data_IF_139891810521
#
_entry.id   IF_139891810521
#
_cell.length_a   1.000
_cell.length_b   1.000
_cell.length_c   1.000
_cell.angle_alpha   90.00
_cell.angle_beta   90.00
_cell.angle_gamma   90.00
#
_symmetry.space_group_name_H-M   'P 1'
#
loop_
_entity.id
_entity.type
_entity.pdbx_description
1 polymer ?
#
# COMPACT_ATOMS: atom_id res chain seq x y z
N UNK A 1 -7.40 33.78 -11.59
CA UNK A 1 -8.09 32.67 -11.76
C UNK A 1 -6.79 31.43 -12.02
N UNK A 2 -6.37 31.13 -10.63
CA UNK A 2 -5.61 29.54 -10.60
C UNK A 2 -6.47 29.03 -9.48
N UNK A 3 -7.50 28.09 -9.68
CA UNK A 3 -7.94 27.34 -8.46
C UNK A 3 -6.77 25.85 -8.46
N UNK A 4 -5.89 25.98 -7.84
CA UNK A 4 -5.14 24.52 -7.27
C UNK A 4 -6.28 23.56 -6.68
N UNK A 5 -6.34 22.85 -6.76
CA UNK A 5 -7.74 21.67 -6.38
C UNK A 5 -7.26 21.42 -5.11
N UNK A 6 -8.21 21.48 -4.05
CA UNK A 6 -8.08 21.25 -2.63
C UNK A 6 -7.54 20.09 -2.51
N UNK A 7 -5.89 19.59 -2.42
CA UNK A 7 -5.90 18.22 -2.37
C UNK A 7 -6.91 17.25 -1.19
N UNK A 8 -7.64 16.84 -1.55
CA UNK A 8 -7.96 15.80 -0.53
C UNK A 8 -6.92 14.87 0.18
N UNK A 9 -5.44 14.71 0.38
CA UNK A 9 -4.34 14.49 0.58
C UNK A 9 -4.39 13.77 1.85
N UNK A 10 -4.76 12.50 1.90
CA UNK A 10 -4.26 11.26 2.94
C UNK A 10 -2.93 12.16 3.46
N UNK A 11 -2.43 11.66 4.49
CA UNK A 11 -1.21 12.53 4.82
C UNK A 11 -0.31 11.44 4.62
N UNK A 12 0.89 12.01 4.63
CA UNK A 12 2.03 11.32 3.72
C UNK A 12 2.80 10.23 4.64
N UNK A 13 2.49 9.15 4.09
CA UNK A 13 3.24 8.13 5.51
C UNK A 13 4.53 7.95 5.16
N UNK A 14 5.47 7.90 6.24
CA UNK A 14 6.74 8.23 6.43
C UNK A 14 7.13 7.04 7.16
N UNK A 15 8.53 6.60 6.02
CA UNK A 15 9.10 4.79 6.76
C UNK A 15 9.67 5.79 8.39
N UNK A 16 9.57 4.51 9.48
CA UNK A 16 9.86 4.90 10.41
C UNK A 16 11.78 4.64 10.53
N UNK A 17 12.11 3.97 9.53
CA UNK A 17 13.67 4.01 9.16
C UNK A 17 14.42 5.00 8.12
N UNK A 18 13.66 6.56 7.70
CA UNK A 18 13.72 7.37 7.04
C UNK A 18 15.21 8.01 7.55
N UNK A 19 15.34 7.83 8.79
CA UNK A 19 17.10 8.24 9.33
C UNK A 19 17.64 7.27 9.13
N UNK A 20 17.96 5.94 8.52
CA UNK A 20 18.64 4.56 8.82
C UNK A 20 19.48 4.84 7.18
N UNK A 21 20.76 5.08 7.12
CA UNK A 21 21.62 5.38 5.47
C UNK A 21 21.58 4.36 4.62
N UNK A 22 21.37 3.04 5.44
CA UNK A 22 21.61 2.37 4.94
C UNK A 22 20.08 1.49 4.33
N UNK A 23 19.45 1.82 5.01
CA UNK A 23 17.63 1.42 4.45
C UNK A 23 17.23 2.34 3.44
N UNK A 24 17.82 3.70 3.25
CA UNK A 24 17.58 4.88 2.67
C UNK A 24 16.65 4.38 1.12
N UNK A 25 18.23 3.87 0.60
CA UNK A 25 17.93 3.48 -0.84
C UNK A 25 17.36 2.62 -0.67
N UNK A 26 17.26 1.42 -0.22
CA UNK A 26 15.84 0.48 -0.28
C UNK A 26 14.12 0.99 -0.21
N UNK A 27 14.19 1.80 1.16
CA UNK A 27 13.29 2.42 1.02
C UNK A 27 12.71 3.53 -0.47
N UNK A 28 13.60 3.90 -1.26
CA UNK A 28 13.35 4.82 -2.13
C UNK A 28 12.78 3.56 -2.84
N UNK A 29 13.43 2.47 -3.35
CA UNK A 29 13.24 1.85 -4.43
C UNK A 29 11.85 1.16 -3.70
N UNK A 30 11.17 0.76 -2.44
CA UNK A 30 10.48 0.28 -2.26
C UNK A 30 9.27 1.48 -2.90
N UNK A 31 8.76 2.56 -2.72
CA UNK A 31 8.28 3.52 -3.01
C UNK A 31 8.46 3.35 -3.92
N UNK A 32 9.12 3.69 -4.66
CA UNK A 32 8.87 3.63 -6.57
C UNK A 32 8.34 2.11 -7.14
N UNK A 33 8.42 1.01 -6.41
CA UNK A 33 7.82 -0.29 -6.70
C UNK A 33 6.21 -0.29 -6.48
N UNK A 34 5.53 0.51 -5.20
CA UNK A 34 4.17 0.79 -4.22
C UNK A 34 3.47 1.39 -5.92
N UNK A 35 3.88 1.97 -6.84
CA UNK A 35 2.64 2.03 -7.68
C UNK A 35 2.80 1.16 -8.90
N UNK A 36 3.85 0.33 -9.37
CA UNK A 36 3.26 -1.09 -9.72
C UNK A 36 2.49 -1.95 -9.30
N UNK A 37 2.53 -1.96 -7.70
CA UNK A 37 2.09 -3.12 -6.65
C UNK A 37 0.51 -2.42 -6.81
N UNK A 38 0.08 -1.16 -7.03
CA UNK A 38 -1.16 -1.04 -6.67
C UNK A 38 -2.09 -1.28 -8.11
N UNK A 39 -1.11 -1.07 -9.20
CA UNK A 39 -2.17 -1.35 -10.45
C UNK A 39 -2.50 -2.39 -10.30
N UNK A 40 -1.14 -3.54 -9.92
CA UNK A 40 -1.16 -4.82 -10.10
C UNK A 40 -2.80 -5.48 -8.85
N UNK A 41 -2.83 -4.41 -7.50
CA UNK A 41 -3.83 -4.78 -6.94
C UNK A 41 -5.05 -4.66 -7.46
N UNK A 42 -5.12 -3.10 -8.14
CA UNK A 42 -6.56 -3.07 -8.96
C UNK A 42 -6.94 -4.06 -9.98
N UNK A 43 -5.55 -4.10 -11.12
CA UNK A 43 -6.36 -5.50 -11.65
C UNK A 43 -6.42 -6.41 -11.59
N UNK A 44 -6.14 -7.20 -10.19
CA UNK A 44 -7.01 -8.14 -9.84
C UNK A 44 -7.79 -8.61 -9.34
N UNK A 45 -7.93 -7.25 -8.59
CA UNK A 45 -9.10 -7.05 -8.04
C UNK A 45 -10.60 -6.55 -9.16
N UNK A 46 -10.41 -6.14 -9.96
CA UNK A 46 -11.50 -5.55 -11.21
C UNK A 46 -11.28 -7.67 -11.79
N UNK A 47 -10.82 -8.19 -11.98
CA UNK A 47 -10.54 -9.26 -12.73
C UNK A 47 -10.90 -10.70 -11.76
N UNK A 48 -11.38 -10.31 -10.65
CA UNK A 48 -11.87 -11.04 -9.72
C UNK A 48 -10.83 -12.33 -9.58
N UNK A 49 -9.30 -12.05 -9.43
CA UNK A 49 -8.20 -12.65 -9.31
C UNK A 49 -7.17 -12.67 -7.76
N UNK A 50 -8.69 -13.46 -7.06
CA UNK A 50 -8.46 -13.36 -5.59
C UNK A 50 -7.06 -14.03 -5.53
N UNK A 51 -6.64 -14.67 -5.88
CA UNK A 51 -5.28 -15.55 -5.58
C UNK A 51 -4.09 -14.86 -6.00
N UNK A 52 -3.90 -13.60 -7.28
CA UNK A 52 -2.93 -12.68 -6.94
C UNK A 52 -2.98 -11.76 -6.37
N UNK A 53 -4.45 -11.23 -6.05
CA UNK A 53 -4.71 -10.20 -5.25
C UNK A 53 -4.39 -10.62 -3.80
N UNK A 54 -4.58 -11.87 -2.88
CA UNK A 54 -3.71 -12.51 -1.73
C UNK A 54 -2.26 -12.17 -1.98
N UNK A 55 -1.92 -12.67 -3.10
CA UNK A 55 -0.11 -13.10 -3.15
C UNK A 55 0.57 -11.75 -2.53
N UNK A 56 -0.15 -10.30 -3.27
CA UNK A 56 0.63 -9.04 -3.79
C UNK A 56 0.17 -9.04 -2.19
N UNK A 57 -1.29 -8.86 -1.37
CA UNK A 57 -0.98 -8.42 -0.08
C UNK A 57 -0.27 -9.14 0.40
N UNK A 58 -0.16 -10.37 0.55
CA UNK A 58 0.49 -10.93 1.78
C UNK A 58 2.28 -10.60 1.60
N UNK A 59 2.84 -10.13 0.01
CA UNK A 59 4.59 -10.11 0.08
C UNK A 59 4.39 -8.09 0.56
N UNK A 60 3.13 -7.86 0.36
CA UNK A 60 3.05 -5.73 0.93
C UNK A 60 3.27 -6.11 2.35
N UNK A 61 2.56 -6.80 3.17
CA UNK A 61 2.35 -6.85 4.72
C UNK A 61 3.58 -7.69 5.14
N UNK A 62 4.67 -8.40 4.38
CA UNK A 62 5.80 -8.75 5.06
C UNK A 62 7.23 -7.48 4.19
N UNK A 63 6.53 -6.90 3.06
CA UNK A 63 7.87 -5.80 2.61
C UNK A 63 7.64 -4.99 3.21
N UNK A 64 6.72 -4.11 3.79
CA UNK A 64 6.05 -2.84 4.68
C UNK A 64 6.54 -2.51 5.55
N UNK A 65 6.32 -3.45 6.73
CA UNK A 65 6.91 -4.03 7.97
C UNK A 65 8.77 -3.68 8.16
N UNK A 66 9.25 -4.35 6.80
CA UNK A 66 10.27 -4.16 6.93
C UNK A 66 11.13 -3.19 6.65
N UNK A 67 10.37 -2.08 6.29
CA UNK A 67 10.73 -1.03 5.32
C UNK A 67 9.98 0.40 6.18
N UNK A 68 9.45 0.07 7.41
CA UNK A 68 8.88 0.72 8.56
C UNK A 68 7.59 1.68 7.76
N UNK A 69 6.71 0.89 6.97
CA UNK A 69 5.40 1.54 6.70
C UNK A 69 4.51 0.52 7.16
N UNK A 70 4.18 0.70 8.69
CA UNK A 70 3.40 -0.31 8.76
C UNK A 70 1.83 -0.20 8.73
N UNK A 71 1.23 1.08 8.67
CA UNK A 71 0.37 0.99 8.22
C UNK A 71 -0.34 0.70 6.76
N UNK A 72 0.91 0.44 5.99
CA UNK A 72 0.62 -0.35 4.39
C UNK A 72 0.53 -2.08 4.92
N UNK A 73 1.12 -2.11 5.85
CA UNK A 73 1.29 -4.01 6.01
C UNK A 73 0.37 -4.12 6.88
N UNK A 74 -0.35 -3.24 7.80
CA UNK A 74 -1.88 -3.40 8.69
C UNK A 74 -2.84 -3.79 7.39
N UNK A 75 -3.69 -2.72 6.54
CA UNK A 75 -4.21 -3.04 5.46
C UNK A 75 -3.84 -4.04 4.76
N UNK A 76 -2.61 -3.89 4.13
CA UNK A 76 -2.43 -5.39 3.87
C UNK A 76 -2.74 -6.51 4.55
N UNK A 77 -2.57 -6.91 5.51
CA UNK A 77 -3.22 -8.05 6.27
C UNK A 77 -4.22 -8.08 6.46
N UNK A 78 -5.11 -7.22 6.45
CA UNK A 78 -6.93 -7.15 6.73
C UNK A 78 -7.34 -7.60 5.52
N UNK A 79 -6.75 -7.02 4.15
CA UNK A 79 -7.40 -7.56 2.72
C UNK A 79 -6.52 -9.22 2.77
N UNK A 80 -5.95 -9.43 2.86
CA UNK A 80 -4.99 -10.77 2.81
C UNK A 80 -6.34 -11.63 4.04
N UNK A 81 -6.70 -11.20 5.14
CA UNK A 81 -7.08 -12.25 6.09
C UNK A 81 -8.79 -12.56 5.47
N UNK A 82 -9.43 -11.24 4.99
CA UNK A 82 -10.52 -11.34 4.21
C UNK A 82 -10.82 -12.17 3.13
N UNK A 83 -9.36 -12.15 2.21
CA UNK A 83 -9.62 -13.04 1.30
C UNK A 83 -9.14 -14.85 1.54
N UNK A 84 -9.05 -15.22 3.00
CA UNK A 84 -8.40 -16.46 3.62
C UNK A 84 -9.70 -16.65 3.80
N UNK A 85 -10.56 -15.64 4.47
CA UNK A 85 -11.79 -16.27 4.90
C UNK A 85 -12.94 -16.14 3.78
N UNK A 86 -14.15 -16.70 3.70
CA UNK A 86 -15.11 -16.89 2.90
C UNK A 86 -16.43 -16.14 3.12
N UNK A 87 -16.20 -15.33 4.73
CA UNK A 87 -17.28 -14.19 5.00
C UNK A 87 -17.17 -13.18 4.58
N UNK A 88 -15.99 -12.52 4.03
CA UNK A 88 -15.98 -10.94 3.63
C UNK A 88 -17.25 -11.04 2.26
N UNK A 89 -17.72 -10.54 2.28
CA UNK A 89 -18.30 -9.49 1.30
C UNK A 89 -17.71 -8.22 0.04
N UNK A 90 -17.95 -9.16 -0.75
CA UNK A 90 -17.32 -7.98 -2.29
C UNK A 90 -17.13 -6.58 -1.53
N UNK A 91 -18.15 -6.08 -1.03
CA UNK A 91 -18.22 -4.59 -0.56
C UNK A 91 -17.17 -4.36 0.70
N UNK A 92 -16.93 -5.37 1.65
CA UNK A 92 -15.71 -5.20 2.20
C UNK A 92 -14.11 -5.38 1.76
N UNK A 93 -14.10 -6.24 0.63
CA UNK A 93 -12.87 -6.43 -0.17
C UNK A 93 -12.55 -5.41 -1.08
N UNK A 94 -13.59 -4.87 -1.75
CA UNK A 94 -13.26 -2.56 -2.08
C UNK A 94 -12.95 -2.01 -1.10
N UNK A 95 -13.52 -2.29 -0.14
CA UNK A 95 -12.93 -0.72 0.90
C UNK A 95 -11.82 -1.26 1.33
N UNK A 96 -10.91 -2.58 1.53
CA UNK A 96 -9.90 -2.96 2.10
C UNK A 96 -9.14 -3.01 0.98
N UNK A 97 -9.23 -3.09 -0.18
CA UNK A 97 -8.58 -2.81 -1.51
C UNK A 97 -8.40 -1.16 -1.61
N UNK A 98 -9.21 -0.54 -1.37
CA UNK A 98 -8.96 0.83 -1.63
C UNK A 98 -7.96 1.59 -1.00
N UNK A 99 -8.20 1.02 1.14
CA UNK A 99 -7.69 1.38 1.58
C UNK A 99 -6.25 1.15 2.09
N UNK A 100 -5.60 -0.15 1.30
CA UNK A 100 -4.34 -0.85 0.85
C UNK A 100 -3.99 0.48 -0.10
N UNK A 101 -4.63 0.62 -1.39
CA UNK A 101 -4.07 1.70 -2.10
C UNK A 101 -3.22 3.43 -1.58
N UNK A 102 -5.07 3.58 -0.98
CA UNK A 102 -4.19 5.11 -0.38
C UNK A 102 -2.89 4.78 0.21
N UNK A 103 -3.14 4.15 0.89
CA UNK A 103 -1.70 3.96 1.59
C UNK A 103 -0.62 3.58 0.90
N UNK A 104 -0.58 3.09 0.01
CA UNK A 104 1.07 3.08 -0.76
C UNK A 104 0.92 3.84 -1.41
N UNK A 105 0.02 4.93 -1.67
CA UNK A 105 0.08 6.22 -2.39
C UNK A 105 0.41 7.49 -1.49
N UNK A 106 -0.04 7.02 -0.67
CA UNK A 106 0.48 8.06 0.46
C UNK A 106 2.23 7.95 0.81
N UNK A 107 2.32 6.81 0.56
CA UNK A 107 3.84 6.82 1.17
C UNK A 107 4.86 7.52 -0.09
N UNK A 108 5.92 8.05 0.87
CA UNK A 108 6.45 8.98 -0.11
C UNK A 108 8.42 8.60 0.61
N UNK A 109 8.96 9.08 -0.70
CA UNK A 109 10.39 8.99 -0.36
C UNK A 109 10.98 10.01 0.42
N UNK A 110 12.25 8.95 1.12
CA UNK A 110 12.28 9.86 2.08
C UNK A 110 13.15 11.51 2.07
N UNK A 111 13.37 12.12 2.73
CA UNK A 111 14.20 13.68 2.09
C UNK A 111 15.55 13.40 2.14
N UNK A 112 15.98 13.68 0.95
CA UNK A 112 17.37 14.09 0.77
C UNK A 112 18.19 15.30 2.01
N UNK A 113 18.51 15.03 2.84
CA UNK A 113 18.97 15.68 4.00
C UNK A 113 20.45 16.09 4.02
#
# INVERSE_FOLDING_TARGET
MDHSPESNETPPLHSTYECDPDLRDLIVHFVDELEQRVETIRSAFLSEDMVTLQRISHQLKGAAGGYGFDSIGDSAARLEYDLLTDEAMVSDLSERVEDLINNCRAAVRPADS
#
